data_IF_991842344075
#
_entry.id   IF_991842344075
#
_cell.length_a   1.000
_cell.length_b   1.000
_cell.length_c   1.000
_cell.angle_alpha   90.00
_cell.angle_beta   90.00
_cell.angle_gamma   90.00
#
_symmetry.space_group_name_H-M   'P 1'
#
loop_
_entity.id
_entity.type
_entity.pdbx_description
1 polymer ?
#
# COMPACT_ATOMS: atom_id res chain seq x y z
N UNK A 1 -2.71 -42.03 22.45
CA UNK A 1 -1.66 -41.71 21.34
C UNK A 1 -2.32 -39.91 21.60
N UNK A 2 -1.77 -39.46 21.56
CA UNK A 2 -1.89 -38.02 21.59
C UNK A 2 -2.54 -37.36 20.20
N UNK A 3 -3.58 -37.06 19.83
CA UNK A 3 -4.47 -36.17 19.14
C UNK A 3 -3.60 -35.29 18.09
N UNK A 4 -2.52 -35.85 17.40
CA UNK A 4 -1.82 -34.90 16.52
C UNK A 4 -2.70 -34.16 15.35
N UNK A 5 -2.94 -32.78 16.27
CA UNK A 5 -3.79 -31.71 15.43
C UNK A 5 -3.17 -30.84 14.35
N UNK A 6 -3.55 -31.76 13.10
CA UNK A 6 -2.86 -30.85 11.96
C UNK A 6 -3.86 -30.03 11.18
N UNK A 7 -3.49 -29.30 10.76
CA UNK A 7 -3.89 -28.05 10.04
C UNK A 7 -3.20 -28.44 8.42
N UNK A 8 -4.50 -28.51 7.59
CA UNK A 8 -3.99 -28.88 6.13
C UNK A 8 -4.33 -26.96 5.45
N UNK A 9 -3.44 -26.83 4.80
CA UNK A 9 -3.47 -25.63 4.35
C UNK A 9 -3.30 -25.71 2.82
N UNK A 10 -3.93 -24.96 1.78
CA UNK A 10 -4.15 -25.11 0.32
C UNK A 10 -3.23 -24.13 -0.18
N UNK A 11 -2.63 -24.05 -1.52
CA UNK A 11 -1.07 -23.50 -1.87
C UNK A 11 -1.00 -21.73 -1.50
N UNK A 12 -2.82 -21.96 -2.41
CA UNK A 12 -3.07 -19.54 -1.75
C UNK A 12 -2.35 -19.75 -0.42
N UNK A 13 -3.10 -20.81 0.51
CA UNK A 13 -3.42 -20.23 1.48
C UNK A 13 -2.07 -20.10 2.41
N UNK A 14 -0.93 -21.02 2.01
CA UNK A 14 0.40 -21.02 2.10
C UNK A 14 1.09 -19.84 2.05
N UNK A 15 0.73 -19.38 0.74
CA UNK A 15 1.25 -18.51 0.14
C UNK A 15 0.98 -17.06 0.54
N UNK A 16 -0.58 -16.99 1.27
CA UNK A 16 -0.82 -16.01 1.89
C UNK A 16 -0.21 -15.98 3.59
N UNK A 17 0.01 -16.61 3.91
CA UNK A 17 0.76 -16.73 5.78
C UNK A 17 2.27 -16.46 5.08
N UNK A 18 3.00 -17.05 4.01
CA UNK A 18 4.08 -16.67 4.15
C UNK A 18 4.07 -15.43 3.46
N UNK A 19 4.04 -14.40 2.72
CA UNK A 19 3.54 -13.26 2.39
C UNK A 19 3.51 -12.21 4.00
N UNK A 20 2.70 -12.81 4.66
CA UNK A 20 2.02 -11.98 6.16
C UNK A 20 3.15 -11.79 7.11
N UNK A 21 3.96 -13.34 7.04
CA UNK A 21 5.33 -13.51 8.10
C UNK A 21 6.52 -12.41 6.83
N UNK A 22 6.61 -12.27 5.96
CA UNK A 22 7.60 -11.16 4.96
C UNK A 22 6.78 -10.01 5.43
N UNK A 23 5.71 -9.99 5.81
CA UNK A 23 5.72 -8.19 6.13
C UNK A 23 5.65 -7.90 7.27
N UNK A 24 5.25 -9.13 8.01
CA UNK A 24 6.07 -8.80 9.50
C UNK A 24 7.12 -8.69 9.65
N UNK A 25 7.80 -9.64 9.48
CA UNK A 25 9.28 -9.55 9.70
C UNK A 25 10.12 -8.30 8.91
N UNK A 26 9.70 -7.78 8.15
CA UNK A 26 10.37 -6.72 7.36
C UNK A 26 10.03 -5.79 8.43
N UNK A 27 8.78 -5.56 8.61
CA UNK A 27 8.74 -4.31 9.83
C UNK A 27 9.37 -4.25 10.98
N UNK A 28 9.56 -5.89 11.29
CA UNK A 28 10.41 -5.86 12.71
C UNK A 28 11.90 -5.26 12.78
N UNK A 29 12.28 -5.79 11.40
CA UNK A 29 13.75 -5.52 10.98
C UNK A 29 13.70 -4.06 10.95
N UNK A 30 12.82 -3.19 10.40
CA UNK A 30 12.49 -1.64 10.28
C UNK A 30 12.28 -1.22 11.55
N UNK A 31 11.81 -1.20 12.47
CA UNK A 31 12.04 -1.12 13.92
C UNK A 31 13.35 -1.17 14.26
N UNK A 32 14.20 -2.54 14.48
CA UNK A 32 15.62 -2.60 14.65
C UNK A 32 16.47 -1.57 13.57
N UNK A 33 16.16 -0.90 12.54
CA UNK A 33 17.10 -0.26 12.06
C UNK A 33 16.62 1.56 12.52
N UNK A 34 15.38 1.65 12.90
CA UNK A 34 14.85 2.98 13.18
C UNK A 34 15.46 3.15 14.65
N UNK A 35 15.59 2.13 15.73
CA UNK A 35 15.92 1.61 17.15
C UNK A 35 17.77 2.20 17.07
N UNK A 36 18.58 1.53 15.85
CA UNK A 36 19.88 1.91 15.90
C UNK A 36 20.23 3.18 15.40
N UNK A 37 19.56 3.78 13.93
CA UNK A 37 19.38 5.17 13.51
C UNK A 37 19.12 6.32 14.83
N UNK A 38 18.72 6.14 15.41
CA UNK A 38 18.25 6.85 16.56
C UNK A 38 19.45 7.13 18.13
N UNK A 39 20.08 6.34 17.71
CA UNK A 39 21.02 5.46 18.90
C UNK A 39 22.69 6.22 18.14
N UNK A 40 22.74 6.52 16.90
CA UNK A 40 23.98 6.56 16.28
C UNK A 40 24.00 7.74 15.47
N UNK A 41 23.18 8.10 14.64
CA UNK A 41 22.69 9.36 13.69
C UNK A 41 21.95 10.53 14.70
N UNK A 42 22.69 11.51 14.84
CA UNK A 42 22.22 13.00 15.50
C UNK A 42 21.09 13.67 14.83
N UNK A 43 20.01 13.88 15.15
CA UNK A 43 19.13 14.34 14.92
C UNK A 43 19.27 15.87 14.33
N UNK A 44 19.01 17.04 13.38
CA UNK A 44 19.62 18.01 13.14
C UNK A 44 19.02 19.06 14.26
N UNK A 45 20.27 19.50 15.23
CA UNK A 45 19.69 20.78 16.56
C UNK A 45 19.62 19.29 17.74
N UNK A 46 20.09 18.46 18.04
CA UNK A 46 19.77 17.85 18.99
C UNK A 46 20.73 17.65 19.52
N UNK A 47 21.78 17.29 20.48
CA UNK A 47 22.98 16.71 21.05
C UNK A 47 22.74 15.52 20.63
N UNK A 48 24.06 15.30 20.43
CA UNK A 48 24.88 13.87 20.33
C UNK A 48 24.13 12.80 20.90
N UNK A 49 23.65 11.27 20.02
CA UNK A 49 23.33 10.62 21.53
C UNK A 49 23.99 9.93 21.65
N UNK A 50 23.77 9.39 23.33
CA UNK A 50 24.39 8.97 24.18
C UNK A 50 25.50 7.23 23.79
N UNK A 51 24.99 7.17 22.21
CA UNK A 51 25.79 5.93 21.79
C UNK A 51 24.69 4.55 22.09
N UNK A 52 24.99 3.47 21.40
CA UNK A 52 24.27 2.05 21.41
C UNK A 52 24.85 1.23 23.33
N UNK A 53 23.79 1.24 23.99
CA UNK A 53 23.94 0.83 25.27
C UNK A 53 23.60 -1.29 25.21
N UNK A 54 24.35 -1.78 25.36
CA UNK A 54 24.17 -3.53 25.46
C UNK A 54 22.53 -3.18 25.66
N UNK A 55 21.71 -2.91 26.17
CA UNK A 55 20.42 -3.00 26.42
C UNK A 55 19.24 -2.68 24.81
N UNK A 56 19.99 -1.53 24.65
CA UNK A 56 19.14 -1.14 23.24
C UNK A 56 20.06 -2.30 21.74
N UNK A 57 21.24 -2.32 22.25
CA UNK A 57 21.50 -3.59 21.31
C UNK A 57 21.25 -4.73 21.23
N UNK A 58 20.94 -5.53 22.22
CA UNK A 58 19.95 -6.55 22.63
C UNK A 58 18.32 -6.42 22.06
N UNK A 59 17.67 -5.43 21.60
CA UNK A 59 16.58 -4.95 21.94
C UNK A 59 16.48 -5.36 19.79
N UNK A 60 17.86 -4.24 19.52
CA UNK A 60 17.84 -4.48 18.10
C UNK A 60 17.97 -5.94 17.76
N UNK A 61 18.88 -6.67 18.09
CA UNK A 61 18.76 -8.17 18.45
C UNK A 61 17.87 -8.56 18.18
N UNK A 62 16.82 -8.56 18.80
CA UNK A 62 15.41 -9.17 19.33
C UNK A 62 15.18 -9.07 18.21
N UNK A 63 14.72 -7.38 17.68
CA UNK A 63 13.81 -6.91 16.16
C UNK A 63 15.16 -7.88 15.05
N UNK A 64 15.92 -8.21 15.22
CA UNK A 64 16.15 -8.59 13.90
C UNK A 64 15.98 -10.42 13.55
N UNK A 65 16.31 -11.14 14.66
CA UNK A 65 16.40 -12.16 14.96
C UNK A 65 14.75 -12.60 14.77
N UNK A 66 13.68 -12.05 14.86
CA UNK A 66 12.12 -12.26 14.93
C UNK A 66 12.06 -11.72 13.11
N UNK A 67 12.74 -11.07 12.92
CA UNK A 67 12.58 -10.73 11.12
C UNK A 67 13.16 -12.05 10.55
N UNK A 68 14.16 -12.70 10.99
CA UNK A 68 14.96 -14.04 10.29
C UNK A 68 13.91 -15.01 10.40
N UNK A 69 13.41 -14.91 12.09
CA UNK A 69 12.75 -16.33 12.04
C UNK A 69 11.07 -16.03 11.20
N UNK A 70 10.57 -15.12 10.99
CA UNK A 70 9.68 -15.10 10.21
C UNK A 70 10.38 -15.25 8.49
N UNK A 71 11.39 -14.91 7.89
CA UNK A 71 12.05 -14.99 6.93
C UNK A 71 11.91 -16.72 6.31
N UNK A 72 12.69 -17.50 7.75
CA UNK A 72 12.95 -18.80 7.88
C UNK A 72 11.58 -19.41 7.59
N UNK A 73 10.44 -19.17 8.30
CA UNK A 73 9.28 -19.64 8.32
C UNK A 73 8.70 -19.83 7.19
N UNK A 74 8.24 -18.34 6.30
CA UNK A 74 7.70 -18.00 5.14
C UNK A 74 8.68 -19.13 4.09
N UNK A 75 9.57 -19.32 4.11
CA UNK A 75 10.61 -20.26 3.39
C UNK A 75 9.68 -21.33 3.57
N UNK A 76 9.54 -21.54 4.83
CA UNK A 76 9.15 -23.00 5.09
C UNK A 76 7.35 -23.63 4.24
N UNK A 77 6.57 -21.87 4.54
CA UNK A 77 5.88 -22.21 3.50
C UNK A 77 5.44 -22.15 2.44
N UNK A 78 5.96 -21.40 1.55
CA UNK A 78 6.61 -21.56 0.47
C UNK A 78 6.89 -22.85 -0.47
N UNK A 79 7.53 -23.74 0.46
CA UNK A 79 7.95 -25.43 -0.27
C UNK A 79 6.89 -26.03 -0.13
N UNK A 80 7.23 -26.91 -0.54
CA UNK A 80 5.69 -28.60 -1.26
C UNK A 80 5.69 -29.06 0.49
N UNK A 81 7.18 -29.01 1.21
CA UNK A 81 7.35 -29.76 2.13
C UNK A 81 6.48 -29.51 3.51
N UNK A 82 6.30 -30.35 4.27
CA UNK A 82 4.91 -30.55 5.41
C UNK A 82 6.04 -29.46 6.07
N UNK A 83 4.90 -28.45 6.88
CA UNK A 83 5.91 -27.52 7.84
C UNK A 83 5.72 -27.66 9.20
N UNK A 84 6.40 -27.75 10.40
CA UNK A 84 6.45 -28.13 11.24
C UNK A 84 5.95 -27.39 12.21
N UNK A 85 4.92 -26.78 12.72
CA UNK A 85 4.88 -26.00 13.49
C UNK A 85 5.11 -26.51 15.24
N UNK A 86 6.33 -25.46 15.81
CA UNK A 86 6.60 -25.68 17.15
C UNK A 86 5.69 -24.33 17.84
N UNK A 87 5.94 -24.56 19.13
CA UNK A 87 4.97 -23.63 19.91
C UNK A 87 5.73 -21.79 19.23
N UNK A 88 7.14 -21.74 19.49
CA UNK A 88 7.56 -20.34 19.22
C UNK A 88 7.06 -20.36 17.71
N UNK A 89 7.00 -20.91 16.15
CA UNK A 89 6.53 -20.73 15.34
C UNK A 89 4.96 -20.59 15.21
N UNK A 90 3.93 -20.89 16.03
CA UNK A 90 2.68 -20.83 16.26
C UNK A 90 2.69 -18.93 16.65
N UNK A 91 3.59 -18.91 17.99
CA UNK A 91 3.35 -17.69 18.68
C UNK A 91 3.45 -16.94 17.58
N UNK A 92 4.99 -16.55 16.90
CA UNK A 92 5.14 -15.93 15.52
C UNK A 92 4.21 -15.66 15.03
N UNK A 93 3.32 -16.60 13.94
CA UNK A 93 2.31 -16.88 12.99
C UNK A 93 1.50 -16.19 13.78
N UNK A 94 1.19 -15.74 14.79
CA UNK A 94 -0.16 -15.22 15.76
C UNK A 94 -0.04 -13.87 15.58
N UNK A 95 1.25 -13.51 16.28
CA UNK A 95 1.65 -12.23 16.75
C UNK A 95 1.88 -11.62 15.09
N UNK A 96 2.41 -11.96 13.80
CA UNK A 96 2.41 -11.81 12.75
C UNK A 96 0.78 -11.49 12.25
N UNK A 97 -0.12 -12.44 12.13
CA UNK A 97 -1.47 -12.55 11.65
C UNK A 97 -2.40 -10.97 12.86
N UNK A 98 -1.81 -11.46 13.63
CA UNK A 98 -2.29 -9.91 14.32
C UNK A 98 -2.14 -8.60 14.53
N UNK A 99 -0.94 -8.42 13.67
CA UNK A 99 -0.67 -7.48 12.86
C UNK A 99 -1.11 -7.19 11.93
N UNK A 100 -1.48 -7.84 11.12
CA UNK A 100 -2.58 -8.09 10.10
C UNK A 100 -3.43 -6.71 9.92
N UNK A 101 -3.25 -5.29 9.03
CA UNK A 101 -4.67 -4.95 8.71
C UNK A 101 -5.93 -5.35 9.11
N UNK A 102 -6.79 -4.55 10.02
CA UNK A 102 -8.41 -5.40 10.36
C UNK A 102 -9.25 -5.79 9.13
N UNK A 103 -9.20 -4.82 7.52
CA UNK A 103 -9.46 -4.56 6.50
C UNK A 103 -8.40 -5.74 5.67
N UNK A 104 -7.68 -5.97 6.14
CA UNK A 104 -6.84 -6.91 4.71
C UNK A 104 -6.24 -8.06 4.91
N UNK A 105 -6.72 -8.93 6.50
CA UNK A 105 -6.37 -10.02 6.77
C UNK A 105 -7.55 -11.03 5.42
N UNK A 106 -6.86 -11.66 4.45
CA UNK A 106 -7.67 -11.95 3.27
C UNK A 106 -8.30 -13.46 3.60
N UNK A 107 -9.55 -13.49 3.30
CA UNK A 107 -10.07 -15.23 4.15
C UNK A 107 -9.52 -16.19 4.58
N UNK A 108 -7.93 -16.72 3.47
CA UNK A 108 -7.03 -17.26 3.36
C UNK A 108 -6.80 -17.77 4.63
N UNK A 109 -6.24 -16.38 4.94
CA UNK A 109 -5.16 -16.62 6.17
C UNK A 109 -5.94 -16.45 7.80
N UNK A 110 -7.26 -16.15 7.71
CA UNK A 110 -8.13 -16.18 8.83
C UNK A 110 -8.20 -17.31 9.61
N UNK A 111 -8.24 -18.23 8.84
CA UNK A 111 -8.10 -20.05 9.35
C UNK A 111 -6.89 -20.13 10.27
N UNK A 112 -5.89 -20.25 9.46
CA UNK A 112 -4.54 -19.59 10.32
C UNK A 112 -4.52 -19.19 11.51
N UNK A 113 -5.10 -18.13 11.41
CA UNK A 113 -4.62 -17.16 12.14
C UNK A 113 -5.63 -17.41 13.84
N UNK A 114 -6.96 -18.25 13.49
CA UNK A 114 -7.70 -18.75 14.53
C UNK A 114 -7.39 -20.28 15.22
N UNK A 115 -6.82 -21.10 14.44
CA UNK A 115 -6.05 -21.78 14.59
C UNK A 115 -4.92 -21.72 15.62
N UNK A 116 -3.74 -21.18 15.39
CA UNK A 116 -2.82 -20.44 16.06
C UNK A 116 -2.92 -20.21 17.29
N UNK A 117 -3.91 -19.19 17.28
CA UNK A 117 -4.52 -18.57 19.00
C UNK A 117 -5.04 -20.14 19.70
N UNK A 118 -6.04 -20.51 18.99
CA UNK A 118 -6.20 -21.76 19.73
C UNK A 118 -5.44 -22.58 19.86
N UNK A 119 -3.95 -23.40 18.88
CA UNK A 119 -3.17 -23.97 19.59
C UNK A 119 -2.23 -23.43 20.40
N UNK A 120 -1.83 -22.18 20.33
CA UNK A 120 -0.98 -21.61 21.52
C UNK A 120 -1.92 -21.61 22.52
N UNK A 121 -2.97 -21.10 22.69
CA UNK A 121 -3.59 -21.48 24.23
C UNK A 121 -3.59 -22.65 24.81
N UNK A 122 -3.83 -23.49 23.84
CA UNK A 122 -4.13 -25.00 24.61
C UNK A 122 -2.30 -25.19 24.80
N UNK A 123 -1.29 -25.09 24.31
CA UNK A 123 -0.08 -25.59 24.65
C UNK A 123 0.22 -24.69 25.61
N UNK A 124 -0.04 -23.51 25.76
CA UNK A 124 0.36 -22.78 27.30
C UNK A 124 -0.67 -23.35 28.23
N UNK A 125 -1.83 -23.97 28.27
CA UNK A 125 -2.58 -24.34 29.23
C UNK A 125 -2.49 -26.05 29.73
N UNK A 126 -1.82 -26.31 28.90
CA UNK A 126 -1.01 -28.01 29.51
C UNK A 126 0.03 -27.61 29.99
N UNK A 127 -0.02 -28.13 30.95
CA UNK A 127 0.62 -28.37 31.89
C UNK A 127 2.34 -28.90 31.17
N UNK A 128 3.43 -28.06 31.62
CA UNK A 128 4.35 -28.08 31.16
C UNK A 128 5.38 -29.74 31.32
N UNK A 129 4.45 -30.60 31.39
CA UNK A 129 5.20 -31.57 31.35
C UNK A 129 4.62 -32.86 30.19
N UNK A 130 2.94 -32.77 29.70
CA UNK A 130 2.85 -33.01 28.12
C UNK A 130 2.96 -32.52 27.12
N UNK A 131 3.35 -31.26 27.19
CA UNK A 131 3.54 -30.65 26.01
C UNK A 131 4.52 -30.40 24.81
N UNK A 132 5.43 -31.47 24.98
CA UNK A 132 6.57 -31.79 24.05
C UNK A 132 6.37 -32.81 22.93
N UNK A 133 5.13 -33.98 23.19
CA UNK A 133 4.88 -34.84 22.67
C UNK A 133 3.50 -34.19 21.49
N UNK A 134 3.02 -33.20 22.23
CA UNK A 134 1.79 -32.31 21.12
C UNK A 134 2.31 -31.45 19.48
N UNK A 135 3.28 -32.27 18.72
CA UNK A 135 3.95 -31.65 17.76
C UNK A 135 2.64 -31.66 16.94
N UNK A 136 2.02 -30.20 16.62
CA UNK A 136 1.22 -29.91 15.41
C UNK A 136 1.68 -30.05 14.14
N UNK A 137 1.50 -31.25 13.68
CA UNK A 137 2.33 -31.03 12.10
C UNK A 137 1.08 -30.75 11.12
N UNK A 138 1.88 -29.62 10.47
CA UNK A 138 0.97 -29.13 9.20
C UNK A 138 1.56 -29.90 7.86
N UNK A 139 0.42 -30.91 7.21
CA UNK A 139 0.66 -31.41 6.48
C UNK A 139 0.18 -30.70 5.22
N UNK A 140 0.68 -30.54 3.81
CA UNK A 140 0.06 -30.06 2.93
C UNK A 140 -0.39 -31.50 1.83
N UNK A 141 -1.69 -31.65 1.77
CA UNK A 141 -2.43 -32.63 0.91
C UNK A 141 -3.15 -32.02 -0.17
N UNK A 142 -2.54 -32.05 -1.52
CA UNK A 142 -3.53 -31.49 -2.44
C UNK A 142 -4.76 -32.30 -2.26
N UNK A 143 -5.24 -31.65 -1.74
CA UNK A 143 -7.00 -31.84 -2.20
C UNK A 143 -7.39 -31.89 -3.25
N UNK A 144 -8.02 -32.63 -4.06
CA UNK A 144 -8.47 -32.00 -5.41
C UNK A 144 -9.07 -31.72 -4.71
N UNK A 145 -9.42 -29.86 -5.58
CA UNK A 145 -10.42 -29.57 -5.02
C UNK A 145 -11.93 -29.63 -5.31
N UNK A 146 -13.22 -30.01 -5.05
CA UNK A 146 -13.96 -29.72 -5.70
C UNK A 146 -14.32 -28.46 -6.27
N UNK A 147 -13.72 -28.45 -7.24
CA UNK A 147 -13.55 -27.56 -8.02
C UNK A 147 -15.40 -26.58 -8.79
N UNK A 148 -15.76 -27.31 -9.01
CA UNK A 148 -17.00 -27.28 -9.30
C UNK A 148 -17.88 -26.06 -8.47
N UNK A 149 -18.76 -26.43 -6.70
CA UNK A 149 -18.92 -25.62 -6.39
C UNK A 149 -18.05 -24.28 -6.11
N UNK A 150 -17.01 -24.32 -5.47
CA UNK A 150 -16.27 -22.97 -5.53
C UNK A 150 -15.80 -22.34 -6.42
N UNK A 151 -15.55 -22.53 -7.78
CA UNK A 151 -15.23 -22.04 -9.11
C UNK A 151 -16.19 -21.49 -9.29
N UNK A 152 -18.10 -21.83 -8.85
CA UNK A 152 -19.14 -21.67 -9.44
C UNK A 152 -19.03 -19.95 -8.70
N UNK A 153 -18.77 -20.14 -7.22
CA UNK A 153 -19.04 -18.83 -6.49
C UNK A 153 -18.60 -17.65 -6.33
N UNK A 154 -17.10 -18.36 -6.86
CA UNK A 154 -15.50 -17.32 -7.40
C UNK A 154 -16.26 -16.52 -8.94
N UNK A 155 -17.43 -17.36 -9.70
CA UNK A 155 -17.74 -16.77 -11.09
C UNK A 155 -18.54 -15.41 -10.60
N UNK A 156 -19.30 -16.21 -9.44
CA UNK A 156 -20.45 -15.43 -9.65
C UNK A 156 -20.43 -14.28 -8.34
N UNK A 157 -19.20 -14.09 -7.76
CA UNK A 157 -18.81 -13.23 -7.16
C UNK A 157 -17.99 -12.12 -8.28
N UNK A 158 -17.47 -12.54 -8.82
CA UNK A 158 -16.93 -12.18 -9.84
C UNK A 158 -17.71 -11.14 -11.04
N UNK A 159 -19.21 -11.50 -11.07
CA UNK A 159 -20.27 -11.23 -12.21
C UNK A 159 -20.88 -10.32 -11.28
N UNK A 160 -20.84 -10.27 -9.68
CA UNK A 160 -21.49 -9.06 -8.95
C UNK A 160 -20.48 -7.71 -9.11
N UNK A 161 -19.80 -8.19 -8.71
CA UNK A 161 -18.30 -7.06 -8.83
C UNK A 161 -18.49 -6.12 -10.18
N UNK A 162 -18.61 -7.31 -11.27
CA UNK A 162 -18.24 -6.42 -12.76
C UNK A 162 -19.74 -5.82 -12.82
N UNK A 163 -20.73 -6.45 -12.47
CA UNK A 163 -22.03 -5.71 -12.45
C UNK A 163 -21.85 -4.06 -11.79
N UNK A 164 -21.73 -4.62 -10.32
CA UNK A 164 -20.85 -3.08 -9.18
C UNK A 164 -20.39 -2.43 -10.78
N UNK A 165 -19.00 -2.38 -11.08
CA UNK A 165 -17.97 -1.68 -11.48
C UNK A 165 -18.47 -1.05 -12.73
N UNK A 166 -19.11 -1.46 -13.28
CA UNK A 166 -20.40 -1.63 -14.39
C UNK A 166 -21.49 -0.21 -14.47
N UNK A 167 -22.05 -0.44 -13.03
CA UNK A 167 -23.03 0.91 -12.34
C UNK A 167 -21.87 2.36 -12.31
N UNK A 168 -21.09 1.66 -11.70
CA UNK A 168 -20.11 3.01 -10.94
C UNK A 168 -19.45 3.94 -12.41
N UNK A 169 -18.80 2.85 -13.39
CA UNK A 169 -19.02 3.27 -14.87
C UNK A 169 -20.04 4.31 -15.47
N UNK A 170 -20.94 4.00 -15.51
CA UNK A 170 -22.49 4.29 -16.08
C UNK A 170 -22.56 6.01 -15.26
N UNK A 171 -22.38 5.94 -13.95
CA UNK A 171 -22.70 7.15 -13.09
C UNK A 171 -21.61 8.13 -13.45
N UNK A 172 -20.34 7.56 -13.50
CA UNK A 172 -19.56 8.63 -13.75
C UNK A 172 -19.47 8.90 -15.40
N UNK A 173 -19.58 8.74 -16.26
CA UNK A 173 -19.52 8.93 -17.37
C UNK A 173 -21.44 10.00 -17.38
N UNK A 174 -22.32 9.39 -17.06
CA UNK A 174 -23.27 10.83 -16.78
C UNK A 174 -22.95 11.93 -15.79
N UNK A 175 -21.71 11.72 -14.99
CA UNK A 175 -21.48 12.95 -13.99
C UNK A 175 -20.75 13.74 -14.97
N UNK A 176 -19.83 13.74 -15.84
CA UNK A 176 -18.61 13.79 -16.70
C UNK A 176 -19.65 14.78 -17.99
N UNK A 177 -20.83 13.96 -18.75
CA UNK A 177 -21.38 14.68 -19.44
C UNK A 177 -22.12 15.86 -18.70
N UNK A 178 -23.08 15.88 -17.52
CA UNK A 178 -23.18 16.85 -16.51
C UNK A 178 -21.97 17.82 -17.06
N UNK A 179 -20.95 17.45 -16.17
CA UNK A 179 -19.74 18.66 -16.23
C UNK A 179 -19.69 19.39 -17.13
N UNK A 180 -19.62 18.46 -18.43
CA UNK A 180 -19.00 19.55 -19.85
C UNK A 180 -19.95 20.37 -19.81
N UNK A 181 -21.34 20.20 -20.20
CA UNK A 181 -22.28 21.19 -20.50
C UNK A 181 -22.43 22.13 -19.54
N UNK A 182 -21.87 21.77 -18.42
CA UNK A 182 -21.65 23.26 -17.23
C UNK A 182 -20.98 24.25 -18.09
N UNK A 183 -19.66 23.30 -17.82
CA UNK A 183 -18.43 23.93 -18.76
C UNK A 183 -18.90 24.83 -19.99
N UNK A 184 -19.46 24.20 -21.20
CA UNK A 184 -19.92 24.84 -22.42
C UNK A 184 -21.02 25.92 -22.00
N UNK A 185 -21.84 25.55 -21.20
CA UNK A 185 -22.60 26.64 -20.96
C UNK A 185 -22.06 28.15 -20.19
N UNK A 186 -20.99 27.52 -18.73
CA UNK A 186 -20.10 29.09 -18.50
C UNK A 186 -19.48 29.38 -19.84
N UNK A 187 -18.55 28.87 -20.69
CA UNK A 187 -17.88 29.43 -21.70
C UNK A 187 -18.73 30.26 -22.56
N UNK A 188 -20.18 29.80 -23.21
CA UNK A 188 -21.08 30.72 -23.83
C UNK A 188 -21.57 31.93 -22.88
N UNK A 189 -21.40 32.20 -22.00
CA UNK A 189 -21.90 32.90 -20.90
C UNK A 189 -20.54 34.33 -21.08
N UNK A 190 -19.18 33.25 -20.75
CA UNK A 190 -18.04 34.36 -20.78
C UNK A 190 -17.92 34.79 -22.57
N UNK A 191 -18.02 34.25 -22.75
CA UNK A 191 -17.95 35.01 -24.60
C UNK A 191 -19.32 36.17 -24.88
N UNK A 192 -20.55 35.51 -24.46
CA UNK A 192 -21.33 36.59 -24.22
C UNK A 192 -21.25 37.97 -23.75
N UNK A 193 -20.67 37.71 -22.14
CA UNK A 193 -20.27 39.08 -21.70
C UNK A 193 -19.10 39.67 -22.23
N UNK A 194 -18.25 39.15 -22.76
CA UNK A 194 -16.90 39.75 -23.59
C UNK A 194 -17.20 40.46 -24.89
N UNK A 195 -18.71 39.79 -25.82
CA UNK A 195 -19.05 40.12 -26.95
C UNK A 195 -19.71 41.58 -26.67
N UNK A 196 -20.24 41.88 -25.22
CA UNK A 196 -21.13 43.31 -24.51
C UNK A 196 -20.34 43.72 -24.03
N UNK A 197 -18.87 43.62 -23.83
CA UNK A 197 -17.78 44.14 -23.22
C UNK A 197 -16.74 45.43 -24.39
N UNK A 198 -17.04 44.11 -25.62
CA UNK A 198 -16.47 45.22 -27.12
C UNK A 198 -17.56 45.65 -27.63
N UNK A 199 -18.98 46.13 -27.08
CA UNK A 199 -19.84 46.87 -27.63
C UNK A 199 -19.74 48.34 -27.25
N UNK A 200 -19.30 47.99 -25.60
CA UNK A 200 -18.97 49.44 -25.27
C UNK A 200 -18.06 50.36 -26.02
N UNK A 201 -19.12 51.35 -26.88
CA UNK A 201 -18.43 52.78 -27.50
C UNK A 201 -16.86 52.80 -27.05
N UNK A 202 -16.05 53.11 -27.88
CA UNK A 202 -14.71 53.29 -28.06
C UNK A 202 -14.94 55.41 -27.63
N UNK A 203 -14.98 55.83 -26.44
CA UNK A 203 -15.00 56.99 -26.10
C UNK A 203 -14.06 57.74 -26.82
N UNK A 204 -13.79 58.73 -27.67
CA UNK A 204 -12.56 59.59 -28.45
C UNK A 204 -11.67 60.20 -26.97
N UNK A 205 -10.56 59.84 -27.42
CA UNK A 205 -9.51 59.85 -26.22
C UNK A 205 -9.44 61.00 -26.48
N UNK A 206 -9.51 61.95 -25.31
CA UNK A 206 -9.60 62.86 -24.69
C UNK A 206 -7.95 63.67 -24.90
N UNK A 207 -7.34 62.94 -24.77
CA UNK A 207 -5.63 62.97 -24.60
C UNK A 207 -4.51 62.74 -26.03
N UNK A 208 -5.61 62.67 -26.81
CA UNK A 208 -4.84 62.84 -28.29
C UNK A 208 -4.63 64.12 -28.98
N UNK A 209 -4.91 65.70 -28.45
CA UNK A 209 -4.09 66.54 -28.76
C UNK A 209 -3.85 67.70 -28.35
N UNK A 210 -2.55 67.71 -29.35
CA UNK A 210 -1.16 68.81 -28.92
C UNK A 210 0.21 67.76 -28.18
N UNK A 211 0.76 67.48 -29.14
CA UNK A 211 1.98 67.75 -28.74
C UNK A 211 2.61 67.65 -30.25
N UNK A 212 2.77 68.69 -31.34
CA UNK A 212 3.61 68.16 -32.51
C UNK A 212 4.19 69.95 -32.48
N UNK A 213 5.69 69.66 -32.24
CA UNK A 213 6.63 70.93 -32.76
C UNK A 213 7.53 70.66 -32.38
N UNK A 214 8.87 70.53 -33.44
CA UNK A 214 9.92 71.02 -33.25
C UNK A 214 11.44 69.72 -33.65
N UNK A 215 11.84 69.33 -34.57
CA UNK A 215 12.73 69.37 -35.38
C UNK A 215 14.18 69.06 -34.12
N UNK A 216 14.62 68.06 -34.92
CA UNK A 216 16.18 68.51 -35.24
C UNK A 216 16.56 67.27 -35.88
N UNK A 217 17.02 67.91 -37.15
CA UNK A 217 18.17 67.17 -38.47
C UNK A 217 19.06 67.01 -37.87
N UNK A 218 19.71 65.89 -38.69
CA UNK A 218 21.02 65.73 -39.30
C UNK A 218 20.78 64.55 -40.21
N UNK A 219 21.74 64.41 -41.66
CA UNK A 219 21.01 63.07 -42.53
C UNK A 219 22.31 62.21 -43.06
N UNK A 220 22.20 61.60 -43.63
CA UNK A 220 22.91 61.01 -44.92
C UNK A 220 23.95 60.32 -44.29
N UNK A 221 23.86 58.74 -44.56
CA UNK A 221 24.96 57.54 -45.04
C UNK A 221 24.37 56.36 -46.14
N UNK A 222 24.05 56.49 -47.24
CA UNK A 222 24.02 55.40 -48.02
C UNK A 222 24.73 54.17 -47.85
N UNK A 223 24.24 52.81 -48.32
CA UNK A 223 25.25 51.69 -48.77
C UNK A 223 24.51 50.29 -48.27
N UNK A 224 23.70 49.81 -49.06
CA UNK A 224 24.20 48.52 -50.10
C UNK A 224 24.61 47.35 -49.39
N UNK A 225 23.64 46.11 -49.80
CA UNK A 225 24.29 45.05 -49.72
C UNK A 225 23.99 44.13 -49.04
N UNK A 226 22.79 43.39 -49.12
CA UNK A 226 22.91 41.74 -49.97
C UNK A 226 24.05 40.82 -49.05
N UNK A 227 23.93 39.82 -48.23
CA UNK A 227 23.45 38.10 -49.00
C UNK A 227 24.04 37.93 -47.79
N UNK A 228 22.93 36.64 -47.97
CA UNK A 228 23.23 35.24 -47.32
C UNK A 228 22.66 35.68 -45.26
#
# INVERSE_FOLDING_TARGET
MAEQMMLVLAEDERSAVAQELRRYGNYREDIGADLWDSHVLPEPGEPDPAGITPQVEKMIDGHITVGEDCASLAAAFESTAPVLLTLPSIQLIEDALSEAYPDGLSPEVARTAMFCRIAHRRLTQASAADALDEAVAVNAEMQPVATAPAEAALAQRLEEVNATLSQQLVQLHGSQESLNERVTAQQRQIEQLRNQGGKRRRLPNPFSSTFDSGQSRRPSGTGLGRTL
#
